data_IF_572550458538
#
_entry.id   IF_572550458538
#
_cell.length_a   1.000
_cell.length_b   1.000
_cell.length_c   1.000
_cell.angle_alpha   90.00
_cell.angle_beta   90.00
_cell.angle_gamma   90.00
#
_symmetry.space_group_name_H-M   'P 1'
#
loop_
_entity.id
_entity.type
_entity.pdbx_description
1 polymer ?
#
# COMPACT_ATOMS: atom_id res chain seq x y z
N UNK A 1 14.63 11.97 -2.20
CA UNK A 1 13.28 12.51 -1.26
C UNK A 1 12.80 14.08 -2.45
N UNK A 2 11.76 14.24 -2.96
CA UNK A 2 11.70 15.47 -3.88
C UNK A 2 10.07 16.03 -3.28
N UNK A 3 9.35 15.31 -2.50
CA UNK A 3 8.08 15.72 -2.13
C UNK A 3 7.70 14.98 -0.50
N UNK A 4 8.81 15.22 0.66
CA UNK A 4 8.86 15.12 1.67
C UNK A 4 7.11 15.53 2.53
N UNK A 5 6.79 16.35 2.48
CA UNK A 5 5.60 16.17 3.05
C UNK A 5 4.34 15.85 2.38
N UNK A 6 4.63 15.19 1.30
CA UNK A 6 3.65 13.89 0.47
C UNK A 6 4.33 12.30 0.76
N UNK A 7 5.11 12.38 1.41
CA UNK A 7 6.00 10.80 1.32
C UNK A 7 5.55 10.23 2.69
N UNK A 8 5.12 9.20 2.23
CA UNK A 8 4.46 8.03 3.19
C UNK A 8 5.24 7.45 4.00
N UNK A 9 5.75 7.19 5.42
CA UNK A 9 6.85 6.20 6.13
C UNK A 9 6.01 5.30 6.78
N UNK A 10 5.13 5.12 7.00
CA UNK A 10 4.17 3.75 6.98
C UNK A 10 2.73 4.34 7.38
N UNK A 11 2.02 3.40 6.84
CA UNK A 11 0.57 3.57 7.37
C UNK A 11 -0.15 1.83 8.16
N UNK A 12 -1.53 2.03 8.68
CA UNK A 12 -1.75 0.63 9.27
C UNK A 12 -1.76 -0.18 8.26
N UNK A 13 -1.13 -1.57 8.13
CA UNK A 13 -1.54 -2.76 7.56
C UNK A 13 -2.16 -3.87 7.83
N UNK A 14 -2.97 -4.53 6.33
CA UNK A 14 -3.70 -5.42 6.50
C UNK A 14 -3.44 -6.70 6.72
N UNK A 15 -1.71 -7.01 6.29
CA UNK A 15 -1.25 -8.42 6.24
C UNK A 15 -1.78 -8.87 5.38
N UNK A 16 -1.38 -10.06 4.91
CA UNK A 16 -1.84 -10.91 3.72
C UNK A 16 -2.31 -11.97 4.06
N UNK A 17 -3.11 -11.96 5.13
CA UNK A 17 -3.85 -13.30 5.35
C UNK A 17 -5.45 -12.99 5.57
N UNK A 18 -6.53 -14.07 5.55
CA UNK A 18 -7.63 -13.32 5.68
C UNK A 18 -8.72 -14.53 6.73
N UNK A 19 -8.71 -13.86 7.89
CA UNK A 19 -9.36 -12.38 7.66
C UNK A 19 -8.92 -11.53 8.44
N UNK A 20 -7.37 -11.31 8.55
CA UNK A 20 -6.08 -10.59 8.90
C UNK A 20 -5.06 -10.96 9.44
N UNK A 21 -3.75 -10.53 9.08
CA UNK A 21 -2.67 -10.46 9.44
C UNK A 21 -1.84 -11.23 8.97
N UNK A 22 -0.57 -11.89 9.34
CA UNK A 22 0.44 -12.30 9.02
C UNK A 22 1.00 -11.23 7.80
N UNK A 23 2.22 -10.91 8.32
CA UNK A 23 3.30 -9.70 7.58
C UNK A 23 2.86 -8.37 7.56
N UNK A 24 1.86 -8.60 8.99
CA UNK A 24 0.82 -6.97 8.97
C UNK A 24 1.88 -5.92 9.62
N UNK A 25 3.82 -6.29 9.95
CA UNK A 25 4.38 -5.67 10.10
C UNK A 25 4.88 -4.80 8.99
N UNK A 26 4.30 -5.47 7.62
CA UNK A 26 5.04 -4.80 6.21
C UNK A 26 3.66 -3.90 5.36
N UNK A 27 3.78 -3.16 4.83
CA UNK A 27 2.78 -2.55 4.40
C UNK A 27 3.19 -2.10 2.67
N UNK A 28 2.55 -2.58 1.50
CA UNK A 28 2.99 -2.34 0.23
C UNK A 28 2.10 -0.73 -0.13
N UNK A 29 2.88 -0.40 -1.13
CA UNK A 29 2.40 1.13 -2.00
C UNK A 29 1.03 0.25 -3.27
N UNK A 30 0.19 0.51 -3.58
CA UNK A 30 -0.58 0.85 -4.43
C UNK A 30 -0.20 0.13 -5.49
N UNK A 31 0.42 0.49 -5.69
CA UNK A 31 2.14 0.39 -7.48
C UNK A 31 2.91 0.37 -6.97
N UNK A 32 3.41 -0.74 -8.04
CA UNK A 32 5.17 -1.24 -7.71
C UNK A 32 5.76 -0.05 -8.26
N UNK A 33 6.68 0.74 -7.91
CA UNK A 33 7.86 1.63 -8.46
C UNK A 33 8.71 0.99 -8.88
N UNK A 34 8.84 0.26 -10.06
CA UNK A 34 10.00 -0.43 -11.00
C UNK A 34 10.97 0.29 -11.35
N UNK A 35 10.65 1.41 -11.30
CA UNK A 35 11.73 2.61 -12.15
C UNK A 35 12.65 2.71 -10.89
N UNK A 36 12.40 2.77 -9.87
CA UNK A 36 12.35 2.82 -8.98
C UNK A 36 13.34 1.68 -8.03
N UNK A 37 13.63 0.42 -8.94
CA UNK A 37 13.81 -0.62 -8.09
C UNK A 37 13.63 -1.32 -7.32
N UNK A 38 11.93 -1.16 -7.47
CA UNK A 38 11.02 -2.34 -6.20
C UNK A 38 10.83 -3.29 -7.18
N UNK A 39 11.11 -4.43 -6.72
CA UNK A 39 11.22 -5.77 -7.46
C UNK A 39 10.01 -6.79 -7.25
N UNK A 40 9.52 -6.37 -5.92
CA UNK A 40 8.22 -7.68 -5.36
C UNK A 40 7.73 -6.55 -4.29
N UNK A 41 6.15 -6.92 -4.05
CA UNK A 41 5.10 -6.74 -2.79
C UNK A 41 5.44 -8.01 -1.85
N UNK A 42 5.07 -7.49 -0.40
CA UNK A 42 5.53 -8.22 0.64
C UNK A 42 3.99 -9.17 0.51
N UNK A 43 3.95 -10.34 1.25
CA UNK A 43 5.21 -11.15 1.20
C UNK A 43 5.74 -11.90 0.21
N UNK A 44 6.87 -12.36 0.05
CA UNK A 44 7.58 -12.69 -1.44
C UNK A 44 7.18 -14.12 -2.00
N UNK A 45 7.33 -14.86 -0.52
CA UNK A 45 6.59 -16.58 -0.93
C UNK A 45 4.45 -16.25 -0.78
N UNK A 46 4.58 -16.84 -2.07
CA UNK A 46 2.91 -16.90 -2.27
C UNK A 46 2.24 -18.42 -1.52
N UNK A 47 3.18 -19.07 -0.32
CA UNK A 47 2.50 -19.66 0.51
C UNK A 47 1.86 -18.94 1.81
N UNK A 48 2.77 -18.25 2.25
CA UNK A 48 2.30 -17.08 2.80
C UNK A 48 0.80 -17.05 3.20
N UNK A 49 -0.08 -16.67 2.73
CA UNK A 49 -1.38 -16.08 2.06
C UNK A 49 -1.90 -16.18 1.13
N UNK A 50 -3.73 -16.17 1.33
CA UNK A 50 -4.30 -16.12 0.03
C UNK A 50 -4.43 -14.83 -0.47
N UNK A 51 -3.71 -13.42 0.33
CA UNK A 51 -3.04 -12.53 -0.47
C UNK A 51 -1.69 -12.05 -0.73
N UNK A 52 -1.26 -11.75 -2.01
CA UNK A 52 0.25 -11.72 -2.41
C UNK A 52 1.39 -10.24 -2.14
N UNK A 53 0.35 -9.64 -1.43
CA UNK A 53 0.12 -8.11 -1.25
C UNK A 53 -0.43 -7.79 0.26
N UNK A 54 0.26 -6.32 0.92
CA UNK A 54 0.10 -6.36 2.01
C UNK A 54 -0.54 -4.93 2.65
N UNK A 55 -1.79 -4.46 1.64
CA UNK A 55 -2.49 -3.49 1.32
C UNK A 55 -2.68 -2.70 3.05
N UNK A 56 -2.90 -1.44 2.75
CA UNK A 56 -3.25 -0.52 4.26
C UNK A 56 -4.57 -1.54 4.40
N UNK A 57 -4.90 -1.15 5.93
CA UNK A 57 -5.66 -1.54 6.52
C UNK A 57 -6.67 -0.19 7.05
N UNK A 58 -8.31 0.06 6.75
CA UNK A 58 -9.02 1.01 6.72
C UNK A 58 -9.70 0.88 7.76
N UNK A 59 -9.04 -0.32 9.02
CA UNK A 59 -10.28 -0.96 10.23
C UNK A 59 -10.42 0.40 11.36
N UNK A 60 -9.88 1.78 11.12
CA UNK A 60 -9.94 2.27 11.92
C UNK A 60 -11.43 3.50 11.63
N UNK A 61 -12.23 3.20 11.16
CA UNK A 61 -13.56 3.89 10.62
C UNK A 61 -13.39 4.14 9.51
N UNK A 62 -13.03 2.92 8.75
CA UNK A 62 -12.74 3.12 7.36
C UNK A 62 -11.74 4.01 6.61
N UNK A 63 -10.90 4.36 7.38
CA UNK A 63 -9.54 4.95 7.30
C UNK A 63 -8.53 4.25 7.91
N UNK A 64 -7.64 4.63 7.29
CA UNK A 64 -5.81 4.46 7.63
C UNK A 64 -5.22 4.78 8.06
N UNK A 65 -4.68 5.08 9.49
CA UNK A 65 -3.84 6.37 9.88
C UNK A 65 -2.06 6.33 9.04
N UNK A 66 -1.99 7.20 8.19
CA UNK A 66 -0.28 7.58 7.64
C UNK A 66 0.15 8.54 8.78
N UNK A 67 1.44 7.95 8.30
CA UNK A 67 2.87 8.99 9.38
C UNK A 67 3.20 9.46 7.62
N UNK A 68 3.72 10.60 7.84
CA UNK A 68 4.67 10.76 6.50
C UNK A 68 6.04 11.69 7.38
N UNK A 69 6.79 11.88 5.91
CA UNK A 69 8.04 12.08 6.36
C UNK A 69 8.61 13.15 6.82
N UNK A 70 7.76 14.27 6.59
CA UNK A 70 7.80 15.76 7.21
C UNK A 70 7.23 15.47 8.91
N UNK A 71 6.30 14.70 9.48
CA UNK A 71 6.75 14.41 11.17
C UNK A 71 5.21 14.39 11.28
N UNK A 72 4.35 14.78 10.00
CA UNK A 72 2.66 14.58 10.20
C UNK A 72 2.06 13.55 10.13
N UNK A 73 0.88 13.09 11.04
CA UNK A 73 -0.13 12.01 10.94
C UNK A 73 -1.25 12.31 10.34
N UNK A 74 -1.92 11.88 8.89
CA UNK A 74 -3.72 12.20 8.92
C UNK A 74 -4.10 10.63 8.68
N UNK A 75 -5.37 10.75 8.79
CA UNK A 75 -6.56 9.28 8.71
C UNK A 75 -6.80 9.92 7.12
N UNK A 76 -6.39 8.69 6.16
CA UNK A 76 -6.84 8.51 4.82
C UNK A 76 -7.43 7.73 4.52
N UNK A 77 -8.34 7.34 3.13
CA UNK A 77 -9.43 6.54 2.73
C UNK A 77 -8.06 5.62 1.81
N UNK A 78 -8.72 4.56 1.29
CA UNK A 78 -7.63 3.98 0.42
C UNK A 78 -7.38 4.53 -0.48
N UNK A 79 -8.56 5.22 -1.50
CA UNK A 79 -8.57 5.90 -2.79
C UNK A 79 -7.47 7.17 -2.46
N UNK A 80 -7.40 8.05 -1.38
CA UNK A 80 -6.59 8.92 -0.75
C UNK A 80 -4.90 8.42 -0.67
N UNK A 81 -4.72 7.41 -0.36
CA UNK A 81 -3.50 6.25 -0.11
C UNK A 81 -3.19 6.12 -1.70
N UNK A 82 -3.95 6.15 -3.18
CA UNK A 82 -3.66 5.90 -4.03
C UNK A 82 -4.25 4.46 -4.43
N UNK A 83 -4.80 3.61 -3.57
CA UNK A 83 -5.18 2.42 -3.53
C UNK A 83 -6.26 2.16 -4.81
N UNK A 84 -6.69 1.15 -6.01
CA UNK A 84 -7.85 0.92 -6.67
C UNK A 84 -8.67 0.14 -5.56
N UNK A 85 -9.89 0.57 -5.31
CA UNK A 85 -10.78 0.04 -4.38
C UNK A 85 -11.70 -0.93 -5.00
N UNK A 86 -12.02 -2.21 -4.98
CA UNK A 86 -12.81 -3.06 -5.54
C UNK A 86 -14.63 -3.12 -4.58
N UNK A 87 -15.01 -2.01 -5.88
CA UNK A 87 -16.81 -1.62 -5.54
C UNK A 87 -17.76 -2.61 -4.55
N UNK A 88 -17.12 -4.44 -4.59
CA UNK A 88 -18.07 -5.19 -3.86
C UNK A 88 -17.74 -5.39 -2.29
N UNK A 89 -16.17 -5.17 -2.77
CA UNK A 89 -16.00 -5.99 -1.07
C UNK A 89 -15.21 -4.80 -0.45
N UNK A 90 -15.03 -3.26 -0.92
CA UNK A 90 -14.72 -2.15 -0.33
C UNK A 90 -13.13 -2.00 0.25
N UNK A 91 -12.36 -3.06 -0.58
CA UNK A 91 -11.39 -2.96 0.19
C UNK A 91 -10.41 -3.02 -1.18
N UNK A 92 -8.88 -2.39 -1.24
CA UNK A 92 -8.06 -2.41 -2.07
C UNK A 92 -8.20 -3.96 -3.00
N UNK A 93 -7.72 -3.21 -4.45
CA UNK A 93 -7.75 -4.52 -5.53
C UNK A 93 -6.75 -5.26 -5.06
N UNK A 94 -6.71 -6.80 -4.71
CA UNK A 94 -5.61 -8.16 -4.66
C UNK A 94 -5.18 -7.76 -6.12
N UNK A 95 -3.82 -8.56 -5.77
CA UNK A 95 -3.27 -8.30 -7.14
C UNK A 95 -2.11 -9.48 -6.49
N UNK A 96 -1.75 -9.96 -7.74
CA UNK A 96 -0.59 -11.35 -7.79
C UNK A 96 0.68 -10.95 -7.48
N UNK A 97 1.49 -11.40 -7.42
CA UNK A 97 2.95 -11.64 -7.35
C UNK A 97 3.53 -11.02 -8.62
N UNK A 98 3.02 -11.32 -9.44
CA UNK A 98 3.34 -11.07 -11.17
C UNK A 98 2.29 -9.77 -11.94
N UNK A 99 1.98 -9.33 -11.48
CA UNK A 99 0.90 -8.02 -11.90
C UNK A 99 1.61 -7.12 -11.95
N UNK A 100 3.04 -6.52 -12.84
CA UNK A 100 3.90 -5.91 -13.17
C UNK A 100 3.23 -4.21 -12.85
N UNK A 101 3.47 -3.96 -11.30
CA UNK A 101 2.64 -2.47 -11.56
C UNK A 101 2.03 -2.09 -10.49
N UNK A 102 1.19 -2.79 -10.18
CA UNK A 102 -0.47 -2.20 -9.27
C UNK A 102 -1.30 -1.57 -9.81
N UNK A 103 -2.70 -1.78 -9.21
CA UNK A 103 -3.61 -0.96 -10.10
C UNK A 103 -3.75 0.18 -9.33
N UNK A 104 -3.72 1.79 -9.02
CA UNK A 104 -3.30 2.31 -8.67
C UNK A 104 -2.30 3.54 -9.01
N UNK A 105 -1.81 4.25 -7.84
CA UNK A 105 -1.13 5.53 -7.76
C UNK A 105 -0.05 5.17 -6.71
N UNK A 106 1.59 5.60 -6.83
CA UNK A 106 2.68 4.90 -5.82
C UNK A 106 2.68 6.82 -5.47
N UNK A 107 2.00 7.82 -5.56
CA UNK A 107 2.56 9.06 -5.44
C UNK A 107 3.28 9.60 -4.09
N UNK A 108 2.30 8.93 -3.38
CA UNK A 108 2.69 9.34 -2.21
C UNK A 108 4.05 8.38 -1.46
N UNK A 109 4.00 7.02 -1.93
CA UNK A 109 5.49 6.08 -1.54
C UNK A 109 6.87 6.36 -2.11
N UNK A 110 6.97 6.89 -3.12
CA UNK A 110 8.31 6.39 -3.82
C UNK A 110 9.08 7.52 -3.32
N UNK A 111 8.04 8.79 -2.56
CA UNK A 111 9.18 10.17 -1.93
C UNK A 111 9.04 11.19 -3.46
N UNK A 112 8.70 10.73 -4.60
CA UNK A 112 9.16 11.96 -5.90
C UNK A 112 7.69 12.80 -6.11
N UNK A 113 6.73 12.19 -5.27
CA UNK A 113 5.29 13.17 -5.54
C UNK A 113 5.09 12.72 -6.59
N UNK A 114 5.00 11.99 -7.63
CA UNK A 114 4.52 11.51 -8.97
C UNK A 114 3.96 9.72 -8.54
N UNK A 115 3.20 9.43 -9.74
CA UNK A 115 3.33 8.07 -9.97
C UNK A 115 4.00 7.48 -11.00
N UNK A 116 4.67 6.55 -10.28
CA UNK A 116 6.38 5.87 -10.30
C UNK A 116 5.89 4.80 -11.42
N UNK A 117 6.81 4.89 -12.62
CA UNK A 117 5.96 3.42 -13.17
C UNK A 117 7.39 1.91 -12.63
#
# INVERSE_FOLDING_TARGET
IKSPAQTLVFCDSRGCNIPHGEHAYLVDPPKMAVSRGALDFAPKNPALGPLKYSPADARHGRVANAAFLDGHAEAMTYEQLGYEVDPATKRPVEKGLNDVGGPGNNRLWTGTGRDEP
#
